data_IF_115758483024
#
_entry.id   IF_115758483024
#
_cell.length_a   1.000
_cell.length_b   1.000
_cell.length_c   1.000
_cell.angle_alpha   90.00
_cell.angle_beta   90.00
_cell.angle_gamma   90.00
#
_symmetry.space_group_name_H-M   'P 1'
#
loop_
_entity.id
_entity.type
_entity.pdbx_description
1 polymer ?
#
# COMPACT_ATOMS: atom_id res chain seq x y z
N UNK A 1 17.00 -53.27 17.11
CA UNK A 1 15.60 -53.09 16.44
C UNK A 1 15.70 -51.56 16.36
N UNK A 2 15.44 -51.73 14.75
CA UNK A 2 14.93 -50.34 14.19
C UNK A 2 13.62 -49.32 14.62
N UNK A 3 13.55 -48.34 14.68
CA UNK A 3 12.61 -47.65 15.24
C UNK A 3 12.18 -46.74 13.84
N UNK A 4 11.52 -47.36 13.24
CA UNK A 4 10.83 -46.79 11.90
C UNK A 4 10.16 -45.45 12.82
N UNK A 5 10.40 -44.44 12.23
CA UNK A 5 9.66 -42.83 12.32
C UNK A 5 9.01 -43.11 10.79
N UNK A 6 7.71 -44.40 10.99
CA UNK A 6 6.68 -43.67 9.97
C UNK A 6 6.13 -42.06 9.91
N UNK A 7 6.51 -41.49 9.14
CA UNK A 7 5.75 -40.03 8.47
C UNK A 7 4.67 -39.99 7.79
N UNK A 8 3.42 -40.37 8.98
CA UNK A 8 2.37 -39.94 7.83
C UNK A 8 2.06 -38.96 7.51
N UNK A 9 2.31 -38.78 6.56
CA UNK A 9 1.39 -37.20 5.93
C UNK A 9 0.29 -37.71 5.56
N UNK A 10 -0.88 -36.91 6.36
CA UNK A 10 -2.62 -36.76 6.36
C UNK A 10 -2.22 -35.65 5.15
N UNK A 11 -2.83 -36.37 3.68
CA UNK A 11 -3.96 -35.61 2.87
C UNK A 11 -4.93 -34.72 3.49
N UNK A 12 -5.29 -33.52 3.46
CA UNK A 12 -6.58 -33.22 4.20
C UNK A 12 -7.02 -32.18 4.96
N UNK A 13 -6.17 -31.26 5.85
CA UNK A 13 -6.46 -30.75 6.99
C UNK A 13 -6.03 -29.26 6.39
N UNK A 14 -6.85 -28.83 6.13
CA UNK A 14 -6.91 -27.10 5.82
C UNK A 14 -7.58 -26.81 6.79
N UNK A 15 -8.44 -27.50 7.73
CA UNK A 15 -9.31 -26.91 9.15
C UNK A 15 -7.43 -27.04 10.42
N UNK A 16 -7.05 -27.79 9.93
CA UNK A 16 -5.76 -27.75 11.03
C UNK A 16 -5.22 -27.22 11.34
N UNK A 17 -4.96 -26.25 9.86
CA UNK A 17 -3.52 -25.40 10.18
C UNK A 17 -4.08 -23.90 10.33
N UNK A 18 -5.17 -23.70 10.64
CA UNK A 18 -5.64 -22.43 10.81
C UNK A 18 -5.64 -22.36 12.34
N UNK A 19 -6.41 -23.60 12.87
CA UNK A 19 -6.28 -23.87 14.62
C UNK A 19 -5.20 -23.97 15.11
N UNK A 20 -3.94 -24.73 14.39
CA UNK A 20 -2.44 -24.89 15.00
C UNK A 20 -1.81 -23.38 15.05
N UNK A 21 -1.95 -22.60 13.60
CA UNK A 21 -1.48 -21.16 13.53
C UNK A 21 -2.16 -20.32 14.85
N UNK A 22 -2.99 -20.26 15.25
CA UNK A 22 -4.23 -19.63 16.31
C UNK A 22 -3.90 -20.05 17.66
N UNK A 23 -3.17 -21.59 17.71
CA UNK A 23 -2.86 -21.86 19.17
C UNK A 23 -1.68 -20.92 19.95
N UNK A 24 -1.80 -20.68 20.99
CA UNK A 24 -0.86 -19.79 21.54
C UNK A 24 0.70 -20.37 21.52
N UNK A 25 0.77 -21.62 21.31
CA UNK A 25 2.22 -22.46 20.84
C UNK A 25 2.91 -22.30 19.35
N UNK A 26 1.74 -22.36 18.43
CA UNK A 26 1.58 -22.09 17.38
C UNK A 26 2.21 -20.27 16.69
N UNK A 27 1.17 -19.14 17.72
CA UNK A 27 1.62 -18.00 17.63
C UNK A 27 2.68 -17.66 18.23
N UNK A 28 3.23 -17.95 19.36
CA UNK A 28 4.90 -17.80 19.74
C UNK A 28 6.16 -18.42 18.86
N UNK A 29 5.67 -19.49 17.92
CA UNK A 29 6.77 -20.30 17.15
C UNK A 29 6.79 -18.66 15.85
N UNK A 30 5.59 -18.25 15.48
CA UNK A 30 5.45 -17.27 14.35
C UNK A 30 6.04 -15.79 14.78
N UNK A 31 5.55 -15.73 16.48
CA UNK A 31 6.76 -14.85 16.56
C UNK A 31 8.01 -14.14 16.22
N UNK A 32 8.65 -15.69 16.86
CA UNK A 32 9.73 -15.55 17.00
C UNK A 32 10.70 -15.98 15.90
N UNK A 33 9.86 -16.19 14.36
CA UNK A 33 9.69 -16.24 13.52
C UNK A 33 10.39 -15.03 12.62
N UNK A 34 9.19 -14.86 12.62
CA UNK A 34 8.78 -12.97 12.21
C UNK A 34 10.25 -12.13 12.47
N UNK A 35 10.36 -12.22 13.97
CA UNK A 35 11.65 -11.44 14.79
C UNK A 35 12.54 -11.81 14.10
N UNK A 36 13.13 -13.10 13.76
CA UNK A 36 14.22 -13.18 12.91
C UNK A 36 13.96 -12.84 12.06
N UNK A 37 12.99 -12.90 10.97
CA UNK A 37 12.83 -12.12 9.55
C UNK A 37 13.04 -11.01 9.45
N UNK A 38 12.75 -10.12 10.49
CA UNK A 38 12.71 -8.49 10.89
C UNK A 38 14.09 -8.23 10.34
N UNK A 39 14.96 -9.17 11.61
CA UNK A 39 16.35 -9.18 11.69
C UNK A 39 17.47 -9.11 10.81
N UNK A 40 16.68 -9.61 9.21
CA UNK A 40 17.27 -10.06 8.15
C UNK A 40 17.61 -8.60 7.41
N UNK A 41 18.75 -9.20 6.92
CA UNK A 41 19.08 -7.86 5.79
C UNK A 41 19.01 -7.89 4.10
N UNK A 42 19.28 -8.63 4.11
CA UNK A 42 19.01 -9.14 2.70
C UNK A 42 17.90 -10.19 1.95
N UNK A 43 17.25 -10.86 2.92
CA UNK A 43 16.42 -11.67 2.60
C UNK A 43 14.26 -10.97 2.64
N UNK A 44 14.46 -9.74 3.22
CA UNK A 44 13.62 -9.13 3.47
C UNK A 44 13.45 -8.01 2.94
N UNK A 45 12.08 -7.06 1.96
CA UNK A 45 12.21 -5.68 1.36
C UNK A 45 12.72 -4.81 2.96
N UNK A 46 13.32 -3.73 2.26
CA UNK A 46 13.82 -2.58 3.08
C UNK A 46 11.99 -2.18 4.66
N UNK A 47 11.28 -2.26 3.58
CA UNK A 47 9.83 -2.01 4.36
C UNK A 47 9.64 -2.94 5.73
N UNK A 48 9.91 -4.22 5.49
CA UNK A 48 9.63 -5.16 6.71
C UNK A 48 10.92 -5.24 7.64
N UNK A 49 12.27 -4.91 6.96
CA UNK A 49 13.35 -4.52 7.75
C UNK A 49 13.31 -4.09 9.27
N UNK A 50 13.62 -4.33 10.37
CA UNK A 50 13.28 -4.03 11.32
C UNK A 50 12.41 -3.88 12.15
N UNK A 51 10.93 -4.61 11.69
CA UNK A 51 9.21 -4.35 11.51
C UNK A 51 8.94 -6.04 12.04
N UNK A 52 8.88 -6.31 12.56
CA UNK A 52 8.50 -7.55 13.55
C UNK A 52 6.73 -7.77 13.40
N UNK A 53 6.20 -6.74 13.68
CA UNK A 53 4.73 -7.14 13.60
C UNK A 53 4.21 -7.10 11.69
N UNK A 54 5.24 -6.29 11.10
CA UNK A 54 4.60 -6.60 9.91
C UNK A 54 5.05 -7.82 9.02
N UNK A 55 6.29 -8.07 9.54
CA UNK A 55 6.63 -9.34 9.45
C UNK A 55 5.66 -10.83 9.74
N UNK A 56 5.51 -10.38 10.89
CA UNK A 56 3.81 -11.82 11.42
C UNK A 56 2.80 -11.41 10.45
N UNK A 57 2.67 -10.36 10.25
CA UNK A 57 1.24 -10.49 9.27
C UNK A 57 2.06 -10.98 8.08
N UNK A 58 2.98 -10.72 7.39
CA UNK A 58 3.08 -11.46 6.22
C UNK A 58 3.51 -13.12 6.25
N UNK A 59 4.30 -13.42 7.57
CA UNK A 59 3.61 -14.97 7.97
C UNK A 59 2.82 -15.58 7.77
N UNK A 60 2.03 -14.88 8.62
CA UNK A 60 0.68 -15.36 8.90
C UNK A 60 0.26 -15.41 7.45
N UNK A 61 -0.10 -14.45 6.73
CA UNK A 61 -0.59 -14.74 5.58
C UNK A 61 -0.02 -16.05 4.28
N UNK A 62 1.32 -16.01 4.30
CA UNK A 62 2.14 -17.17 3.56
C UNK A 62 1.53 -18.64 4.10
N UNK A 63 1.91 -18.35 5.49
CA UNK A 63 1.72 -19.73 6.40
C UNK A 63 -0.46 -20.05 5.82
N UNK A 64 -1.61 -19.12 5.56
CA UNK A 64 -2.58 -19.58 5.10
C UNK A 64 -2.41 -20.38 3.81
N UNK A 65 -1.24 -19.55 2.97
CA UNK A 65 -1.45 -20.36 1.49
C UNK A 65 -0.51 -21.17 1.22
N UNK A 66 0.25 -21.91 2.35
CA UNK A 66 1.26 -22.63 2.02
C UNK A 66 2.30 -22.32 1.52
N UNK A 67 2.66 -20.93 1.49
CA UNK A 67 3.91 -20.10 0.98
C UNK A 67 5.23 -19.94 1.59
N UNK A 68 5.93 -20.16 0.71
CA UNK A 68 7.53 -19.52 1.93
C UNK A 68 7.63 -18.30 2.07
N UNK A 69 7.25 -17.71 3.58
CA UNK A 69 7.01 -15.99 3.76
C UNK A 69 8.26 -15.24 3.42
N UNK A 70 9.58 -15.56 3.62
CA UNK A 70 10.34 -14.58 3.10
C UNK A 70 10.18 -14.62 1.24
N UNK A 71 9.60 -15.91 0.01
CA UNK A 71 9.69 -15.60 -0.87
C UNK A 71 7.85 -14.64 -1.27
N UNK A 72 6.74 -14.97 0.09
CA UNK A 72 6.09 -13.69 -0.25
C UNK A 72 6.51 -12.20 0.45
N UNK A 73 7.05 -12.39 1.43
CA UNK A 73 7.66 -10.71 1.40
C UNK A 73 8.29 -9.96 0.19
N UNK A 74 9.14 -10.65 -0.50
CA UNK A 74 9.60 -10.12 -1.23
C UNK A 74 8.83 -9.62 -2.59
N UNK A 75 7.79 -10.00 -2.49
CA UNK A 75 6.26 -9.58 -3.43
C UNK A 75 5.13 -8.75 -2.65
N UNK A 76 5.87 -8.04 -1.61
CA UNK A 76 5.18 -7.29 -0.96
C UNK A 76 5.71 -5.60 -1.01
N UNK A 77 4.84 -4.65 -0.77
CA UNK A 77 5.04 -3.01 -1.06
C UNK A 77 4.00 -2.38 -0.32
N UNK A 78 4.69 -1.61 0.08
CA UNK A 78 3.47 -0.27 0.95
C UNK A 78 2.98 0.91 0.46
N UNK A 79 1.72 1.09 -0.14
CA UNK A 79 1.21 2.17 -0.89
C UNK A 79 0.65 3.12 0.87
N UNK A 80 0.56 3.65 0.51
CA UNK A 80 -0.20 5.20 1.40
C UNK A 80 -0.21 4.68 3.01
N UNK A 81 0.91 3.66 2.92
CA UNK A 81 0.93 3.19 5.00
C UNK A 81 0.15 1.61 4.59
N UNK A 82 -0.45 1.11 3.47
CA UNK A 82 -0.75 0.26 3.51
C UNK A 82 0.09 -1.07 3.06
N UNK A 83 -0.05 -2.24 3.19
CA UNK A 83 0.53 -3.06 2.71
C UNK A 83 -0.17 -3.62 1.58
N UNK A 84 0.62 -4.03 0.29
CA UNK A 84 0.41 -4.37 -0.55
C UNK A 84 0.80 -5.59 -1.43
N UNK A 85 -0.16 -6.33 -2.17
CA UNK A 85 0.73 -7.70 -2.65
C UNK A 85 0.87 -7.61 -4.23
N UNK A 86 2.12 -7.88 -4.79
CA UNK A 86 2.30 -8.04 -5.87
C UNK A 86 1.48 -8.82 -6.44
N UNK A 87 0.92 -8.36 -8.18
CA UNK A 87 0.27 -8.75 -8.86
C UNK A 87 0.35 -10.84 -9.26
N UNK A 88 1.47 -10.38 -9.58
CA UNK A 88 2.28 -12.02 -9.91
C UNK A 88 1.92 -12.61 -8.92
N UNK A 89 2.45 -12.34 -7.67
CA UNK A 89 1.69 -13.38 -6.42
C UNK A 89 0.38 -13.23 -6.09
N UNK A 90 -0.44 -12.76 -6.23
CA UNK A 90 -1.88 -13.02 -6.42
C UNK A 90 -1.90 -14.14 -7.30
N UNK A 91 -1.25 -14.22 -8.52
CA UNK A 91 -1.70 -15.09 -9.70
C UNK A 91 -0.94 -16.76 -8.81
N UNK A 92 0.23 -16.23 -8.61
CA UNK A 92 0.69 -17.55 -7.98
C UNK A 92 -0.30 -18.44 -6.65
N UNK A 93 -0.84 -17.53 -6.12
CA UNK A 93 -1.60 -17.75 -4.70
C UNK A 93 -2.84 -18.77 -5.35
N UNK A 94 -3.72 -17.78 -6.46
CA UNK A 94 -4.97 -17.95 -7.14
C UNK A 94 -4.91 -19.86 -7.53
N UNK A 95 -3.43 -20.13 -8.46
CA UNK A 95 -3.11 -20.97 -9.39
C UNK A 95 -2.46 -22.47 -8.24
N UNK A 96 -1.99 -21.72 -7.07
CA UNK A 96 -2.21 -22.96 -5.94
C UNK A 96 -3.09 -23.24 -5.31
N UNK A 97 -4.15 -22.49 -4.96
CA UNK A 97 -5.16 -22.75 -4.35
C UNK A 97 -5.83 -23.76 -4.47
N UNK A 98 -6.18 -24.68 -3.47
CA UNK A 98 -7.23 -25.79 -3.73
C UNK A 98 -8.40 -25.60 -4.24
N UNK A 99 -8.47 -24.80 -4.91
CA UNK A 99 -10.29 -24.29 -5.25
C UNK A 99 -10.20 -24.68 -6.76
N UNK A 100 -9.18 -24.39 -7.38
CA UNK A 100 -9.26 -24.88 -8.94
C UNK A 100 -9.11 -26.68 -9.11
N UNK A 101 -10.06 -26.41 -10.28
CA UNK A 101 -10.09 -28.33 -10.85
C UNK A 101 -8.95 -28.06 -12.42
N UNK A 102 -8.73 -27.39 -12.62
CA UNK A 102 -7.93 -26.85 -13.87
C UNK A 102 -7.03 -25.30 -13.36
N UNK A 103 -5.86 -25.36 -14.10
CA UNK A 103 -4.96 -24.45 -13.97
C UNK A 103 -5.75 -23.20 -14.66
N UNK A 104 -5.24 -21.64 -14.26
CA UNK A 104 -5.90 -20.39 -15.48
C UNK A 104 -4.96 -20.55 -16.85
N UNK A 105 -6.08 -20.54 -17.51
CA UNK A 105 -5.52 -20.20 -19.30
C UNK A 105 -5.87 -19.19 -19.66
N UNK A 106 -5.05 -18.72 -20.91
CA UNK A 106 -4.84 -17.30 -21.09
C UNK A 106 -5.33 -17.10 -22.52
N UNK A 107 -6.55 -16.39 -22.83
CA UNK A 107 -6.01 -15.80 -24.65
C UNK A 107 -6.38 -14.61 -24.52
N UNK A 108 -5.42 -14.07 -25.79
CA UNK A 108 -5.74 -12.55 -25.84
C UNK A 108 -5.80 -12.74 -27.24
N UNK A 109 -6.62 -11.21 -27.59
CA UNK A 109 -7.15 -11.29 -28.53
C UNK A 109 -6.85 -9.72 -29.40
N UNK A 110 -6.52 -9.42 -30.71
CA UNK A 110 -6.62 -8.42 -30.60
C UNK A 110 -4.92 -8.13 -31.77
N UNK A 111 -4.18 -6.75 -32.17
CA UNK A 111 -3.15 -6.75 -32.57
C UNK A 111 -2.12 -6.64 -31.78
N UNK A 112 -1.39 -6.89 -30.90
CA UNK A 112 -0.60 -6.76 -29.94
C UNK A 112 1.01 -6.14 -30.41
N UNK A 113 1.55 -6.18 -31.75
CA UNK A 113 2.38 -5.94 -32.53
C UNK A 113 2.81 -4.56 -32.17
N UNK A 114 2.14 -3.87 -31.69
CA UNK A 114 2.88 -1.93 -31.55
C UNK A 114 1.98 -1.70 -30.29
N UNK A 115 1.74 -1.84 -29.52
CA UNK A 115 0.82 -1.79 -28.10
C UNK A 115 2.19 -0.81 -27.57
N UNK A 116 1.07 0.06 -27.18
CA UNK A 116 2.23 0.98 -25.53
C UNK A 116 1.43 0.75 -24.57
N UNK A 117 1.36 -0.12 -23.87
CA UNK A 117 1.17 -0.52 -22.49
C UNK A 117 0.58 0.56 -22.00
N UNK A 118 1.55 1.46 -21.55
CA UNK A 118 1.04 2.47 -20.57
C UNK A 118 -0.08 3.21 -21.17
N UNK A 119 0.01 3.43 -22.36
CA UNK A 119 -0.84 4.62 -23.17
C UNK A 119 -2.09 4.30 -23.75
N UNK A 120 -2.42 3.16 -24.13
CA UNK A 120 -3.12 2.23 -25.23
C UNK A 120 -4.38 2.18 -24.16
N UNK A 121 -5.55 2.56 -24.94
CA UNK A 121 -6.83 2.24 -24.02
C UNK A 121 -7.78 1.46 -24.69
N UNK A 122 -7.03 0.78 -26.23
CA UNK A 122 -7.66 -0.16 -26.97
C UNK A 122 -8.82 -1.11 -26.41
N UNK A 123 -10.49 -1.00 -26.58
CA UNK A 123 -11.37 -1.88 -26.44
C UNK A 123 -11.17 -3.31 -26.92
N UNK A 124 -10.80 -3.09 -28.40
CA UNK A 124 -10.00 -4.49 -29.12
C UNK A 124 -8.91 -5.32 -28.93
N UNK A 125 -8.27 -4.80 -27.87
CA UNK A 125 -6.94 -5.52 -27.02
C UNK A 125 -7.75 -6.32 -26.06
N UNK A 126 -7.68 -7.24 -26.13
CA UNK A 126 -8.45 -8.22 -24.47
C UNK A 126 -7.32 -9.43 -24.20
N UNK A 127 -7.64 -9.53 -23.36
CA UNK A 127 -7.60 -10.82 -22.62
C UNK A 127 -8.74 -11.70 -22.00
N UNK A 128 -8.97 -12.67 -21.97
CA UNK A 128 -9.48 -13.86 -21.21
C UNK A 128 -8.59 -15.09 -20.54
N UNK A 129 -9.46 -15.00 -19.53
CA UNK A 129 -9.01 -15.89 -18.59
C UNK A 129 -9.73 -16.56 -17.94
N UNK A 130 -9.95 -18.29 -18.06
CA UNK A 130 -10.58 -18.97 -17.67
C UNK A 130 -10.29 -20.31 -16.76
N UNK A 131 -10.96 -20.11 -15.50
CA UNK A 131 -10.81 -22.15 -15.16
C UNK A 131 -12.03 -22.30 -14.29
N UNK A 132 -11.71 -23.59 -14.20
CA UNK A 132 -12.87 -24.75 -13.76
C UNK A 132 -12.85 -24.87 -12.30
N UNK A 133 -13.80 -24.44 -11.44
CA UNK A 133 -13.22 -24.62 -9.63
C UNK A 133 -13.94 -25.94 -9.68
N UNK A 134 -13.36 -26.81 -8.55
CA UNK A 134 -13.75 -28.06 -7.98
C UNK A 134 -15.23 -28.41 -7.90
N UNK A 135 -15.86 -28.97 -8.60
CA UNK A 135 -17.30 -28.90 -8.38
C UNK A 135 -17.78 -28.82 -9.28
N UNK A 136 -17.36 -27.94 -10.50
CA UNK A 136 -17.82 -27.37 -11.47
C UNK A 136 -17.55 -28.54 -13.02
N UNK A 137 -18.57 -28.38 -13.69
CA UNK A 137 -18.56 -28.95 -14.69
C UNK A 137 -17.88 -27.81 -16.05
N UNK A 138 -18.10 -26.63 -16.07
CA UNK A 138 -18.05 -25.77 -16.83
C UNK A 138 -16.98 -25.15 -16.28
N UNK A 139 -16.37 -24.22 -17.53
CA UNK A 139 -15.29 -22.82 -16.34
C UNK A 139 -16.19 -21.50 -16.53
N UNK A 140 -15.42 -21.15 -15.41
CA UNK A 140 -15.40 -19.25 -15.93
C UNK A 140 -14.80 -18.46 -15.92
N UNK A 141 -15.30 -17.73 -16.77
CA UNK A 141 -14.47 -16.80 -17.84
C UNK A 141 -14.59 -15.88 -17.62
N UNK A 142 -13.10 -14.73 -17.56
CA UNK A 142 -13.79 -13.65 -17.32
C UNK A 142 -12.97 -12.75 -18.42
N UNK A 143 -13.40 -11.91 -19.49
CA UNK A 143 -12.48 -11.39 -20.05
C UNK A 143 -12.37 -9.34 -20.15
N UNK A 144 -11.23 -8.84 -19.83
CA UNK A 144 -11.13 -7.85 -19.76
C UNK A 144 -10.16 -6.81 -20.88
N UNK A 145 -10.38 -5.73 -21.56
CA UNK A 145 -9.59 -5.13 -22.37
C UNK A 145 -8.46 -3.95 -21.86
N UNK A 146 -7.84 -3.56 -22.76
CA UNK A 146 -6.70 -2.68 -22.53
C UNK A 146 -7.50 -1.12 -22.01
N UNK A 147 -8.37 -1.13 -22.29
CA UNK A 147 -9.77 0.44 -21.94
C UNK A 147 -10.01 0.33 -20.83
N UNK A 148 -10.36 -1.12 -20.17
CA UNK A 148 -10.41 -1.22 -18.60
C UNK A 148 -9.25 -1.09 -17.81
N UNK A 149 -8.03 -1.44 -18.63
CA UNK A 149 -6.98 -1.14 -17.32
C UNK A 149 -6.87 0.39 -16.70
N UNK A 150 -6.42 0.72 -15.16
CA UNK A 150 -6.51 1.48 -14.35
C UNK A 150 -5.52 1.75 -14.37
N UNK A 151 -4.56 2.14 -13.04
CA UNK A 151 -3.32 2.40 -12.79
C UNK A 151 -2.29 2.05 -13.73
N UNK A 152 -1.40 2.39 -14.41
CA UNK A 152 -0.12 1.83 -15.02
C UNK A 152 1.21 2.20 -14.57
N UNK A 153 1.30 1.94 -13.16
CA UNK A 153 2.64 2.70 -12.59
C UNK A 153 3.78 0.96 -12.68
N UNK A 154 3.47 0.34 -13.01
CA UNK A 154 4.46 -1.21 -13.19
C UNK A 154 5.16 -0.99 -14.78
N UNK A 155 6.36 -0.43 -14.71
CA UNK A 155 7.08 -0.76 -15.57
C UNK A 155 7.15 -2.26 -16.35
N UNK A 156 6.16 -2.97 -16.44
CA UNK A 156 5.82 -4.11 -17.10
C UNK A 156 4.78 -3.98 -18.25
N UNK A 157 4.10 -3.08 -17.89
CA UNK A 157 3.32 -2.11 -18.92
C UNK A 157 3.91 -1.91 -20.24
N UNK A 158 5.46 -1.34 -20.10
CA UNK A 158 6.02 -1.21 -21.19
C UNK A 158 7.02 -2.45 -22.01
N UNK A 159 7.14 -2.80 -20.70
CA UNK A 159 8.14 -4.19 -21.44
C UNK A 159 7.03 -5.31 -21.45
N UNK A 160 5.80 -5.65 -20.99
CA UNK A 160 5.19 -6.54 -21.96
C UNK A 160 3.20 -6.56 -21.02
N UNK A 161 2.84 -5.62 -21.84
CA UNK A 161 1.57 -4.96 -22.11
C UNK A 161 0.39 -6.18 -21.89
N UNK A 162 1.04 -7.23 -22.24
CA UNK A 162 -0.14 -8.98 -22.76
C UNK A 162 0.08 -9.47 -21.46
N UNK A 163 1.31 -9.58 -20.68
CA UNK A 163 1.39 -10.20 -18.82
C UNK A 163 0.50 -9.50 -17.69
N UNK A 164 1.05 -8.18 -18.35
CA UNK A 164 0.36 -6.80 -17.26
C UNK A 164 -1.14 -7.07 -16.95
N UNK A 165 -1.91 -7.38 -18.55
CA UNK A 165 -3.21 -7.32 -18.63
C UNK A 165 -3.31 -8.56 -18.12
N UNK A 166 -3.09 -9.46 -18.40
CA UNK A 166 -3.52 -10.98 -17.89
C UNK A 166 -3.21 -11.32 -16.34
N UNK A 167 -2.32 -10.49 -15.91
CA UNK A 167 -2.22 -10.26 -14.35
C UNK A 167 -3.43 -9.39 -13.56
N UNK A 168 -4.02 -8.37 -14.41
CA UNK A 168 -5.04 -7.89 -14.16
C UNK A 168 -6.11 -8.66 -13.82
N UNK A 169 -6.66 -9.36 -15.51
CA UNK A 169 -7.48 -10.10 -15.33
C UNK A 169 -8.07 -11.13 -14.64
N UNK A 170 -6.40 -11.70 -14.12
CA UNK A 170 -6.68 -12.73 -13.00
C UNK A 170 -6.91 -12.24 -11.37
N UNK A 171 -6.76 -11.23 -11.11
CA UNK A 171 -6.90 -10.53 -10.26
C UNK A 171 -8.15 -10.08 -9.91
N UNK A 172 -8.93 -9.51 -11.12
CA UNK A 172 -10.00 -9.39 -11.33
C UNK A 172 -11.37 -10.37 -11.21
N UNK A 173 -10.74 -11.99 -11.99
CA UNK A 173 -11.23 -13.23 -12.21
C UNK A 173 -10.91 -13.80 -10.48
N UNK A 174 -10.32 -13.90 -9.62
CA UNK A 174 -10.24 -14.54 -8.60
C UNK A 174 -11.20 -13.58 -7.57
N UNK A 175 -11.53 -12.27 -7.32
CA UNK A 175 -11.97 -11.20 -6.43
C UNK A 175 -13.60 -11.75 -6.98
N UNK A 176 -13.75 -12.19 -8.21
CA UNK A 176 -15.52 -12.39 -8.54
C UNK A 176 -15.88 -13.88 -8.07
N UNK A 177 -14.72 -14.82 -8.51
CA UNK A 177 -14.77 -16.40 -8.39
C UNK A 177 -14.60 -16.86 -7.22
N UNK A 178 -13.14 -16.31 -6.61
CA UNK A 178 -12.70 -16.89 -5.64
C UNK A 178 -12.45 -16.19 -4.85
N UNK A 179 -13.03 -15.04 -4.08
CA UNK A 179 -12.87 -13.93 -3.20
C UNK A 179 -12.23 -14.23 -1.65
N UNK A 180 -12.82 -15.42 -1.49
CA UNK A 180 -11.63 -16.11 -0.35
C UNK A 180 -10.29 -16.14 -0.10
N UNK A 181 -9.67 -16.43 -1.39
CA UNK A 181 -8.21 -16.62 -1.35
C UNK A 181 -8.02 -15.09 -1.34
N UNK A 182 -8.23 -14.08 -1.81
CA UNK A 182 -7.65 -13.10 -1.67
C UNK A 182 -8.38 -11.57 -0.29
N UNK A 183 -9.07 -12.58 0.65
CA UNK A 183 -9.25 -11.82 1.08
C UNK A 183 -8.51 -11.14 2.20
N UNK A 184 -8.46 -9.11 2.48
CA UNK A 184 -7.56 -8.60 2.58
C UNK A 184 -6.13 -8.55 2.34
N UNK A 185 -5.71 -9.30 0.85
CA UNK A 185 -5.01 -8.85 0.18
C UNK A 185 -5.41 -7.73 -1.34
N UNK A 186 -4.48 -6.79 -0.79
CA UNK A 186 -4.74 -5.51 -1.82
C UNK A 186 -3.27 -5.45 -2.93
N UNK A 187 -3.48 -5.02 -4.24
CA UNK A 187 -2.45 -4.69 -5.22
C UNK A 187 -2.43 -3.55 -5.00
N UNK A 188 -0.85 -3.08 -5.51
CA UNK A 188 -0.50 -1.77 -5.33
C UNK A 188 -1.36 -0.76 -6.11
N UNK A 189 -1.86 -1.26 -7.32
CA UNK A 189 -2.84 -0.48 -8.15
C UNK A 189 -4.17 -0.34 -7.69
N UNK A 190 -4.79 -1.23 -6.56
CA UNK A 190 -5.97 -1.00 -6.21
C UNK A 190 -6.08 -0.28 -4.68
N UNK A 191 -4.82 0.01 -4.13
CA UNK A 191 -4.25 1.10 -3.60
C UNK A 191 -4.19 2.53 -3.54
N UNK A 192 -3.32 2.38 -4.87
CA UNK A 192 -3.70 3.98 -5.58
C UNK A 192 -4.82 4.47 -5.62
N UNK A 193 -5.75 3.61 -6.23
CA UNK A 193 -6.87 4.00 -6.59
C UNK A 193 -7.61 4.77 -5.57
N UNK A 194 -7.94 3.78 -4.38
CA UNK A 194 -8.84 4.59 -3.09
C UNK A 194 -7.40 5.39 -2.75
N UNK A 195 -8.12 6.43 -2.24
CA UNK A 195 -8.42 7.67 -1.56
C UNK A 195 -7.40 7.35 -0.24
N UNK A 196 -6.53 7.93 0.61
CA UNK A 196 -6.67 7.39 1.80
C UNK A 196 -7.82 7.60 2.98
N UNK A 197 -7.82 7.02 3.37
CA UNK A 197 -8.93 6.18 4.37
C UNK A 197 -8.44 7.39 5.35
N UNK A 198 -9.15 8.64 5.51
CA UNK A 198 -9.22 9.45 7.11
C UNK A 198 -10.01 8.42 8.20
N UNK A 199 -9.11 7.59 8.96
CA UNK A 199 -9.63 6.82 10.03
C UNK A 199 -10.33 7.97 10.93
N UNK A 200 -11.77 8.10 10.91
CA UNK A 200 -12.27 8.93 12.03
C UNK A 200 -12.03 8.49 13.44
N UNK A 201 -11.49 9.13 14.76
CA UNK A 201 -11.49 8.21 15.85
C UNK A 201 -12.63 8.50 16.28
N UNK A 202 -13.39 7.56 16.57
CA UNK A 202 -14.76 7.09 16.91
C UNK A 202 -14.40 7.08 18.89
N UNK A 203 -13.47 7.12 19.09
CA UNK A 203 -13.20 6.49 20.48
C UNK A 203 -13.65 7.40 21.84
N UNK A 204 -14.91 6.79 21.97
CA UNK A 204 -15.78 7.86 23.25
C UNK A 204 -14.83 8.62 24.44
N UNK A 205 -14.73 10.04 23.76
CA UNK A 205 -14.33 10.65 24.94
C UNK A 205 -14.35 10.67 26.49
N UNK A 206 -13.41 10.07 27.17
CA UNK A 206 -14.09 9.68 28.49
C UNK A 206 -14.97 10.63 28.94
N UNK A 207 -16.34 10.20 29.21
CA UNK A 207 -17.63 11.33 30.15
C UNK A 207 -17.18 11.71 31.08
N UNK A 208 -15.88 12.67 31.52
CA UNK A 208 -15.69 13.78 32.11
C UNK A 208 -16.55 14.54 32.11
N UNK A 209 -17.11 14.96 33.63
CA UNK A 209 -17.96 16.60 33.59
C UNK A 209 -17.56 17.51 32.83
N UNK A 210 -16.53 17.84 32.60
CA UNK A 210 -15.90 18.69 31.67
C UNK A 210 -16.28 18.62 30.09
N UNK A 211 -16.33 17.21 29.85
CA UNK A 211 -16.56 16.81 28.22
C UNK A 211 -18.05 16.64 28.21
N UNK A 212 -18.79 16.90 29.11
CA UNK A 212 -20.75 16.63 29.16
C UNK A 212 -20.62 18.75 29.31
N UNK A 213 -20.26 19.17 30.13
CA UNK A 213 -20.46 20.59 29.59
C UNK A 213 -20.15 21.29 28.28
N UNK A 214 -19.04 21.22 27.29
CA UNK A 214 -18.88 21.30 26.26
C UNK A 214 -19.87 20.52 25.71
N UNK A 215 -20.48 19.72 25.55
CA UNK A 215 -21.45 19.15 24.64
C UNK A 215 -22.67 20.00 24.92
N UNK A 216 -22.95 20.64 26.36
CA UNK A 216 -24.50 21.00 26.47
C UNK A 216 -23.91 22.72 26.03
N UNK A 217 -22.96 23.17 26.05
CA UNK A 217 -22.78 24.48 25.53
C UNK A 217 -22.67 24.37 24.27
N UNK A 218 -22.14 24.01 23.34
CA UNK A 218 -22.12 23.90 21.87
C UNK A 218 -23.40 24.17 21.34
N UNK A 219 -23.68 25.65 21.16
CA UNK A 219 -24.80 26.14 20.43
C UNK A 219 -24.94 25.23 18.66
N UNK A 220 -25.85 25.11 18.72
CA UNK A 220 -26.12 24.23 17.18
C UNK A 220 -25.54 25.30 15.85
N UNK A 221 -23.93 24.68 15.86
CA UNK A 221 -23.66 25.46 14.35
C UNK A 221 -24.58 25.24 13.43
N UNK A 222 -25.07 26.25 12.30
CA UNK A 222 -25.61 25.90 11.23
C UNK A 222 -25.12 25.50 10.64
N UNK A 223 -24.83 24.19 9.58
CA UNK A 223 -24.24 23.96 8.26
C UNK A 223 -24.40 25.04 7.54
N UNK A 224 -23.43 25.86 7.53
CA UNK A 224 -23.39 26.44 6.70
C UNK A 224 -22.62 25.57 5.14
N UNK A 225 -23.27 25.49 4.38
CA UNK A 225 -22.50 24.77 2.92
C UNK A 225 -21.00 25.46 2.92
N UNK A 226 -20.06 24.95 2.98
CA UNK A 226 -18.61 25.45 2.27
C UNK A 226 -19.32 25.39 1.09
N UNK A 227 -19.91 26.32 0.27
CA UNK A 227 -19.29 26.72 -0.93
C UNK A 227 -17.85 26.72 -1.46
N UNK A 228 -17.00 26.18 -1.89
CA UNK A 228 -15.69 25.86 -2.24
C UNK A 228 -15.37 27.64 -2.35
N UNK A 229 -15.18 28.07 -1.30
CA UNK A 229 -14.51 29.99 -1.99
C UNK A 229 -13.03 29.75 -1.96
N UNK A 230 -12.58 29.61 -3.30
CA UNK A 230 -10.96 29.95 -3.47
C UNK A 230 -9.96 29.87 -2.81
N UNK A 231 -9.02 29.14 -2.43
CA UNK A 231 -7.79 29.38 -2.48
C UNK A 231 -7.74 30.55 -2.70
N UNK A 232 -7.73 31.57 -1.80
CA UNK A 232 -6.56 32.50 -2.28
C UNK A 232 -5.43 32.87 -2.84
N UNK A 233 -4.93 32.58 -4.10
CA UNK A 233 -3.77 32.35 -4.46
C UNK A 233 -2.96 33.58 -3.83
N UNK A 234 -1.95 33.37 -2.77
CA UNK A 234 -0.97 34.04 -2.56
C UNK A 234 -0.07 34.88 -3.67
N UNK A 235 -0.67 36.08 -3.86
CA UNK A 235 -0.21 36.95 -5.36
C UNK A 235 0.95 37.82 -4.78
N UNK A 236 1.85 37.41 -3.67
CA UNK A 236 3.00 37.50 -2.96
C UNK A 236 4.21 37.29 -4.74
N UNK A 237 4.60 38.34 -4.52
CA UNK A 237 6.09 37.98 -5.77
C UNK A 237 6.92 36.98 -5.02
N UNK A 238 7.72 36.81 -5.29
CA UNK A 238 8.83 35.47 -4.72
C UNK A 238 9.85 36.19 -3.92
N UNK A 239 10.52 37.85 -4.08
CA UNK A 239 11.19 38.41 -3.83
C UNK A 239 10.34 38.94 -2.17
N UNK A 240 8.97 38.92 -2.17
CA UNK A 240 8.89 39.46 -1.04
C UNK A 240 8.22 37.97 -0.09
N UNK A 241 8.35 37.23 -0.88
CA UNK A 241 8.25 36.10 0.16
C UNK A 241 9.31 35.34 0.53
N UNK A 242 10.47 35.65 -0.12
CA UNK A 242 11.52 35.48 0.73
C UNK A 242 11.95 36.29 1.65
N UNK A 243 11.74 37.42 1.31
CA UNK A 243 11.53 38.71 2.57
C UNK A 243 11.41 38.41 3.90
N UNK A 244 9.80 38.19 3.78
CA UNK A 244 9.22 37.46 4.87
C UNK A 244 9.53 36.31 5.35
N UNK A 245 9.88 35.52 4.83
CA UNK A 245 10.58 34.27 4.99
C UNK A 245 11.98 34.77 6.09
N UNK A 246 12.67 35.39 5.71
CA UNK A 246 13.99 36.03 6.02
C UNK A 246 13.33 36.56 7.26
N UNK A 247 12.73 37.38 7.26
CA UNK A 247 12.06 38.39 8.74
C UNK A 247 11.60 37.35 9.85
N UNK A 248 11.03 36.40 9.62
CA UNK A 248 10.69 35.07 10.29
C UNK A 248 11.51 34.27 10.63
N UNK A 249 12.53 33.79 9.97
CA UNK A 249 13.87 32.97 10.31
C UNK A 249 14.20 33.66 11.00
N UNK A 250 14.75 34.89 11.39
CA UNK A 250 15.27 36.03 12.09
C UNK A 250 14.77 35.72 13.38
N UNK A 251 13.70 35.67 13.66
CA UNK A 251 12.57 35.51 14.86
C UNK A 251 11.97 33.94 15.55
N UNK A 252 12.40 33.05 14.64
CA UNK A 252 12.01 31.77 14.83
C UNK A 252 12.85 31.61 15.69
N UNK A 253 12.42 30.72 17.24
CA UNK A 253 12.72 30.16 18.71
C UNK A 253 12.75 28.86 18.19
N UNK A 254 12.50 27.89 18.03
CA UNK A 254 12.67 26.38 17.80
C UNK A 254 13.26 25.82 16.52
N UNK A 255 13.77 24.54 16.26
CA UNK A 255 14.07 24.07 14.67
C UNK A 255 13.02 23.79 14.39
N UNK A 256 11.82 23.23 14.97
CA UNK A 256 10.68 22.83 14.40
C UNK A 256 10.09 23.77 13.84
N UNK A 257 9.91 25.03 14.13
CA UNK A 257 9.38 25.97 13.50
C UNK A 257 9.75 26.67 12.49
N UNK A 258 11.31 26.64 12.42
CA UNK A 258 12.14 27.03 11.27
C UNK A 258 12.04 26.24 10.28
N UNK A 259 11.91 24.36 10.21
CA UNK A 259 11.44 23.96 9.38
C UNK A 259 10.49 23.68 8.89
N UNK A 260 8.99 24.13 9.89
CA UNK A 260 8.21 24.32 8.47
C UNK A 260 7.84 25.33 8.11
N UNK A 261 8.21 26.13 8.70
CA UNK A 261 8.63 27.90 7.65
C UNK A 261 9.12 27.42 6.21
N UNK A 262 10.35 27.23 6.45
CA UNK A 262 11.39 26.10 5.30
C UNK A 262 10.54 25.53 4.13
N UNK A 263 10.03 24.38 4.46
CA UNK A 263 9.22 23.80 3.75
C UNK A 263 8.10 24.03 3.05
N UNK A 264 7.45 25.36 3.72
CA UNK A 264 6.41 26.09 3.15
C UNK A 264 6.84 26.85 1.87
N UNK A 265 7.62 27.66 2.01
CA UNK A 265 8.24 28.30 1.31
C UNK A 265 9.30 27.83 0.35
N UNK A 266 10.21 26.88 0.46
CA UNK A 266 10.92 26.04 -0.64
C UNK A 266 9.65 25.64 -1.78
N UNK A 267 8.45 25.15 -1.16
CA UNK A 267 7.46 24.86 -2.30
C UNK A 267 7.01 25.76 -3.04
N UNK A 268 6.99 26.85 -2.40
CA UNK A 268 6.35 27.96 -3.46
C UNK A 268 7.77 28.55 -4.33
N UNK A 269 9.03 28.33 -3.76
CA UNK A 269 10.02 29.24 -4.81
C UNK A 269 10.40 28.65 -5.36
N UNK A 270 10.12 27.02 -5.68
CA UNK A 270 10.91 25.62 -6.69
C UNK A 270 10.80 26.41 -8.29
N UNK A 271 9.90 27.42 -8.57
CA UNK A 271 10.23 27.72 -9.95
C UNK A 271 11.36 28.46 -10.13
N UNK A 272 11.90 29.33 -9.20
CA UNK A 272 12.81 30.43 -8.74
C UNK A 272 14.16 29.80 -8.10
N UNK A 273 14.61 29.40 -8.70
CA UNK A 273 15.99 28.65 -7.71
C UNK A 273 17.12 29.59 -7.33
N UNK A 274 17.11 30.54 -7.82
CA UNK A 274 18.16 31.85 -7.42
C UNK A 274 17.56 32.41 -5.99
N UNK A 275 15.99 32.43 -5.90
CA UNK A 275 15.52 32.81 -4.40
C UNK A 275 15.43 31.70 -3.92
N UNK A 276 15.29 30.22 -4.19
CA UNK A 276 15.56 29.24 -3.52
C UNK A 276 16.44 29.20 -2.65
N UNK A 277 17.76 29.60 -3.12
CA UNK A 277 19.37 29.03 -2.46
C UNK A 277 19.45 30.24 -2.11
N UNK A 278 18.55 31.46 -1.82
CA UNK A 278 18.85 32.30 -1.08
C UNK A 278 18.22 31.92 0.43
N UNK A 279 16.92 31.11 -0.12
CA UNK A 279 16.22 30.94 1.30
C UNK A 279 16.56 29.45 1.68
N UNK A 280 17.28 28.99 1.26
CA UNK A 280 18.06 27.90 1.83
C UNK A 280 19.20 28.45 2.64
N UNK A 281 20.21 29.84 2.56
CA UNK A 281 21.08 30.20 3.15
C UNK A 281 20.89 30.30 4.54
N UNK A 282 19.57 31.17 4.41
CA UNK A 282 19.50 31.89 5.19
C UNK A 282 18.22 30.70 6.74
N UNK A 283 17.63 29.68 5.96
CA UNK A 283 17.63 28.47 6.71
C UNK A 283 18.93 27.70 7.74
N UNK A 284 19.76 27.73 7.09
CA UNK A 284 21.04 27.09 7.07
C UNK A 284 21.49 27.78 7.88
N UNK A 285 21.81 29.03 7.99
CA UNK A 285 22.20 30.00 9.21
C UNK A 285 21.42 29.72 10.33
N UNK A 286 20.40 29.71 10.19
CA UNK A 286 19.93 30.08 11.53
C UNK A 286 19.52 29.23 12.44
N UNK A 287 19.43 28.06 11.52
CA UNK A 287 19.17 26.11 11.99
C UNK A 287 20.57 26.45 12.78
N UNK A 288 21.85 26.55 12.48
CA UNK A 288 23.35 26.28 12.78
C UNK A 288 23.48 27.69 14.31
N UNK A 289 22.93 28.50 14.22
CA UNK A 289 22.74 29.26 15.41
C UNK A 289 21.82 28.57 16.51
N UNK A 290 20.44 28.36 16.04
CA UNK A 290 19.67 27.65 17.24
C UNK A 290 20.73 26.07 17.85
N UNK A 291 21.11 25.61 17.18
CA UNK A 291 21.77 24.30 17.68
C UNK A 291 22.67 25.07 18.29
N UNK A 292 24.09 26.23 18.29
CA UNK A 292 24.85 26.28 18.69
C UNK A 292 24.60 26.97 20.05
N UNK A 293 23.65 27.82 20.55
CA UNK A 293 22.81 28.31 22.13
C UNK A 293 22.76 26.42 22.58
N UNK A 294 24.04 26.69 23.75
CA UNK A 294 23.69 26.24 24.69
C UNK A 294 22.84 26.23 25.96
N UNK A 295 22.07 25.10 26.24
CA UNK A 295 21.07 25.53 27.40
C UNK A 295 21.71 25.59 28.49
#
# INVERSE_FOLDING_TARGET
MSNDIAITSQPGATVGTAAAIFSPEGMDRLVRFATLMADSKATVPAHLAGKPADCLAVTMQAAQWGMNPFAVAQKTHVVNGTLGYEAQLVNAVVSSSNLLATRLNYRWDGDWSKVNGKNDKSPSLTVTVWATLKGESEPRELTISMAQAGVRNSPLWEQDPRQQLAYLCVKRWARLNAPDVLLGVYTPDELQETSPRVERDITPTPATASGMNKLINSKPEQKQEEHDAGRKKDDRSPEKLLSDFSAYAGGAVTVEELDSAYTAIAKRLSANQDLLDKATDVYTIRRDELNEVPM
#
